data_IF_364149228174
#
_entry.id   IF_364149228174
#
_cell.length_a   1.000
_cell.length_b   1.000
_cell.length_c   1.000
_cell.angle_alpha   90.00
_cell.angle_beta   90.00
_cell.angle_gamma   90.00
#
_symmetry.space_group_name_H-M   'P 1'
#
loop_
_entity.id
_entity.type
_entity.pdbx_description
1 polymer ?
#
# COMPACT_ATOMS: atom_id res chain seq x y z
N UNK A 1 1.37 -3.27 -4.68
CA UNK A 1 1.86 -1.49 -4.11
C UNK A 1 2.66 -0.93 -4.95
N UNK A 2 3.46 0.25 -5.38
CA UNK A 2 3.94 0.81 -6.18
C UNK A 2 4.30 2.04 -5.36
N UNK A 3 5.71 2.15 -5.34
CA UNK A 3 6.63 3.68 -4.96
C UNK A 3 7.27 4.01 -5.99
N UNK A 4 6.23 5.42 -6.15
CA UNK A 4 6.81 6.18 -8.00
C UNK A 4 7.58 7.30 -7.38
N UNK A 5 8.89 7.73 -7.81
CA UNK A 5 9.54 8.56 -7.65
C UNK A 5 9.97 9.31 -8.89
N UNK A 6 10.06 10.49 -8.49
CA UNK A 6 10.18 12.00 -9.37
C UNK A 6 11.15 12.36 -9.42
N UNK A 7 12.19 13.18 -10.07
CA UNK A 7 12.96 14.08 -10.37
C UNK A 7 13.80 14.74 -11.82
N UNK A 8 14.01 15.33 -11.57
CA UNK A 8 14.53 15.76 -13.01
C UNK A 8 15.54 15.10 -13.92
N UNK A 9 15.58 14.10 -13.88
CA UNK A 9 16.94 13.59 -14.36
C UNK A 9 16.26 11.68 -14.52
N UNK A 10 15.43 10.99 -13.83
CA UNK A 10 14.56 9.95 -14.38
C UNK A 10 13.76 9.43 -13.14
N UNK A 11 12.66 9.04 -13.75
CA UNK A 11 11.22 8.36 -12.80
C UNK A 11 11.59 7.16 -12.83
N UNK A 12 11.23 6.54 -10.98
CA UNK A 12 11.18 4.91 -11.01
C UNK A 12 10.18 4.61 -10.37
N UNK A 13 9.90 3.21 -10.40
CA UNK A 13 8.91 2.45 -9.65
C UNK A 13 9.28 1.27 -8.65
N UNK A 14 9.32 1.21 -7.53
CA UNK A 14 9.27 0.07 -6.67
C UNK A 14 8.13 -0.90 -6.39
N UNK A 15 8.42 -2.12 -6.92
CA UNK A 15 6.91 -3.16 -6.28
C UNK A 15 7.48 -3.24 -5.12
N UNK A 16 6.80 -3.37 -3.85
CA UNK A 16 6.70 -3.86 -2.74
C UNK A 16 5.65 -4.30 -2.25
N UNK A 17 5.69 -5.04 -0.84
CA UNK A 17 4.45 -5.53 -0.36
C UNK A 17 4.19 -4.68 0.96
N UNK A 18 4.89 -3.57 0.96
CA UNK A 18 4.96 -3.07 2.30
C UNK A 18 5.05 -3.45 3.67
N UNK A 19 5.63 -4.68 3.34
CA UNK A 19 5.47 -5.58 4.53
C UNK A 19 6.27 -5.51 5.62
N UNK A 20 7.80 -4.37 5.13
CA UNK A 20 8.79 -4.67 5.73
C UNK A 20 8.96 -2.90 6.03
N UNK A 21 9.67 -2.56 6.87
CA UNK A 21 10.05 -1.30 7.55
C UNK A 21 11.44 -0.85 6.29
N UNK A 22 12.28 -1.00 5.47
CA UNK A 22 13.20 -1.04 4.99
C UNK A 22 13.26 0.27 3.94
N UNK A 23 11.97 0.08 3.82
CA UNK A 23 11.73 1.09 2.10
C UNK A 23 11.59 2.85 2.88
N UNK A 24 11.34 2.46 4.21
CA UNK A 24 11.24 3.79 5.19
C UNK A 24 11.99 5.30 4.62
N UNK A 25 13.45 3.99 4.71
CA UNK A 25 14.97 4.99 4.97
C UNK A 25 14.84 5.33 3.50
N UNK A 26 14.51 4.55 2.72
CA UNK A 26 14.98 5.10 1.16
C UNK A 26 13.92 6.31 0.33
N UNK A 27 12.73 5.90 1.36
CA UNK A 27 11.71 6.97 0.82
C UNK A 27 12.10 8.73 1.89
N UNK A 28 12.63 8.72 2.43
CA UNK A 28 13.42 9.90 3.13
C UNK A 28 14.66 10.32 2.99
N UNK A 29 15.61 9.69 1.96
CA UNK A 29 16.53 9.67 1.43
C UNK A 29 16.24 10.47 0.07
N UNK A 30 15.23 9.61 -0.69
CA UNK A 30 15.02 10.04 -2.08
C UNK A 30 14.41 11.44 -2.15
N UNK A 31 12.99 11.89 -0.98
CA UNK A 31 13.01 13.03 -0.51
C UNK A 31 13.94 13.79 -0.17
N UNK A 32 15.01 13.70 0.43
CA UNK A 32 16.31 14.81 0.55
C UNK A 32 17.31 14.71 -0.71
N UNK A 33 16.92 14.18 -1.60
CA UNK A 33 17.44 14.36 -2.93
C UNK A 33 16.77 14.99 -3.60
N UNK A 34 16.28 15.35 -3.57
CA UNK A 34 15.24 16.56 -4.25
C UNK A 34 13.46 15.86 -5.25
N UNK A 35 13.18 14.36 -5.10
CA UNK A 35 12.47 13.35 -5.13
C UNK A 35 11.05 13.83 -4.74
N UNK A 36 10.15 13.72 -5.75
CA UNK A 36 8.83 13.61 -5.06
C UNK A 36 8.14 11.83 -5.21
N UNK A 37 7.80 11.66 -3.96
CA UNK A 37 7.29 10.40 -3.78
C UNK A 37 5.93 10.29 -3.45
N UNK A 38 5.22 9.10 -4.48
CA UNK A 38 3.84 8.95 -4.35
C UNK A 38 4.05 7.16 -3.78
N UNK A 39 3.21 6.79 -3.16
CA UNK A 39 2.78 5.61 -2.46
C UNK A 39 1.64 5.00 -3.22
N UNK A 40 1.32 4.46 -3.89
CA UNK A 40 0.50 3.74 -4.32
C UNK A 40 -0.19 2.59 -3.95
N UNK A 41 -0.90 2.45 -3.15
CA UNK A 41 -1.31 1.25 -2.20
C UNK A 41 -2.62 0.26 -2.78
N UNK A 42 -2.50 -0.85 -3.08
CA UNK A 42 -3.84 -1.47 -3.33
C UNK A 42 -3.93 -2.09 -2.24
N UNK A 43 -5.29 -2.36 -1.64
CA UNK A 43 -6.12 -2.79 -0.85
C UNK A 43 -6.72 -3.61 -1.45
N UNK A 44 -6.81 -5.39 -0.55
CA UNK A 44 -7.98 -5.91 -0.90
C UNK A 44 -8.53 -5.87 0.51
N UNK A 45 -10.43 -6.65 0.20
CA UNK A 45 -11.29 -6.51 1.51
C UNK A 45 -10.81 -7.27 2.26
N UNK A 46 -10.01 -8.21 2.24
CA UNK A 46 -9.65 -9.55 3.22
C UNK A 46 -8.50 -10.34 3.07
N UNK A 47 -7.60 -10.99 3.52
CA UNK A 47 -6.68 -11.65 3.53
C UNK A 47 -6.93 -13.17 2.25
N UNK A 48 -8.17 -13.46 2.79
CA UNK A 48 -8.47 -14.49 2.28
C UNK A 48 -8.36 -14.05 0.44
N UNK A 49 -8.78 -13.13 0.33
CA UNK A 49 -8.75 -13.13 -1.76
C UNK A 49 -7.30 -12.86 -1.83
N UNK A 50 -6.02 -12.23 -0.87
CA UNK A 50 -5.04 -12.61 -1.15
C UNK A 50 -4.93 -13.81 -1.38
N UNK A 51 -5.42 -14.79 -0.39
CA UNK A 51 -5.00 -16.09 -1.08
C UNK A 51 -5.43 -17.03 -1.85
N UNK A 52 -6.42 -16.57 -2.12
CA UNK A 52 -7.00 -16.94 -3.63
C UNK A 52 -6.37 -16.56 -4.99
N UNK A 53 -5.81 -15.20 -4.85
CA UNK A 53 -5.22 -14.45 -5.46
C UNK A 53 -3.71 -15.22 -6.00
N UNK A 54 -2.99 -15.22 -4.73
CA UNK A 54 -2.02 -16.53 -5.09
C UNK A 54 -2.01 -17.86 -5.52
N UNK A 55 -2.97 -18.60 -5.12
CA UNK A 55 -3.51 -19.95 -5.54
C UNK A 55 -4.13 -20.13 -6.85
N UNK A 56 -4.60 -19.54 -7.43
CA UNK A 56 -5.13 -18.69 -8.79
C UNK A 56 -3.60 -18.81 -9.66
N UNK A 57 -2.79 -18.03 -8.88
CA UNK A 57 -1.23 -17.73 -10.10
C UNK A 57 -0.40 -19.01 -9.95
N UNK A 58 -0.87 -19.58 -8.95
CA UNK A 58 0.05 -21.09 -8.45
C UNK A 58 -0.60 -22.15 -9.78
N UNK A 59 -1.96 -21.92 -10.22
CA UNK A 59 -2.55 -22.98 -10.86
C UNK A 59 -2.10 -22.66 -12.66
N UNK A 60 -2.11 -21.24 -12.77
CA UNK A 60 -1.40 -20.73 -14.12
C UNK A 60 -0.04 -21.13 -14.08
N UNK A 61 0.74 -22.24 -13.01
CA UNK A 61 2.51 -21.87 -12.90
C UNK A 61 3.15 -21.05 -12.66
N UNK A 62 2.60 -20.50 -11.62
CA UNK A 62 3.87 -19.06 -10.51
C UNK A 62 3.95 -20.07 -9.43
N UNK A 63 4.87 -19.48 -8.52
CA UNK A 63 5.41 -19.73 -7.27
C UNK A 63 4.70 -19.93 -6.11
N UNK A 64 4.69 -20.75 -5.60
CA UNK A 64 3.39 -20.86 -4.09
C UNK A 64 3.87 -20.02 -2.88
N UNK A 65 3.06 -19.29 -1.98
CA UNK A 65 3.69 -18.64 -0.97
C UNK A 65 2.71 -19.53 -0.06
N UNK A 66 3.16 -19.93 1.21
CA UNK A 66 2.15 -20.41 2.52
C UNK A 66 1.66 -19.45 2.64
N UNK A 67 0.28 -20.11 3.15
CA UNK A 67 -1.01 -19.14 3.40
C UNK A 67 -0.41 -17.90 4.93
N UNK A 68 -0.16 -18.87 5.87
CA UNK A 68 0.26 -17.97 7.00
C UNK A 68 1.27 -16.94 6.97
N UNK A 69 2.31 -17.47 5.96
CA UNK A 69 3.21 -15.58 5.06
C UNK A 69 2.41 -14.94 4.47
N UNK A 70 1.48 -14.86 3.55
CA UNK A 70 0.33 -14.10 3.02
C UNK A 70 -0.23 -13.67 4.29
N UNK A 71 -0.77 -14.09 4.92
CA UNK A 71 -1.81 -13.28 5.66
C UNK A 71 -0.78 -12.13 6.98
N UNK A 72 0.30 -12.89 7.24
CA UNK A 72 1.31 -11.97 7.96
C UNK A 72 1.54 -10.71 7.17
N UNK A 73 1.76 -11.20 6.10
CA UNK A 73 2.13 -9.89 5.48
C UNK A 73 0.98 -9.17 5.02
N UNK A 74 -0.13 -9.01 4.59
CA UNK A 74 -1.41 -8.67 4.59
C UNK A 74 -1.20 -7.71 6.23
N UNK A 75 -1.17 -8.60 7.50
CA UNK A 75 -1.53 -7.31 8.63
C UNK A 75 -0.74 -6.65 8.49
N UNK A 76 0.98 -6.54 8.13
CA UNK A 76 1.98 -6.24 8.63
C UNK A 76 1.80 -4.78 7.21
N UNK A 77 1.53 -4.90 6.45
CA UNK A 77 1.21 -4.05 5.37
C UNK A 77 0.32 -2.80 5.56
N UNK A 78 -0.82 -3.52 6.37
CA UNK A 78 -2.07 -2.30 6.67
C UNK A 78 -1.43 -1.63 7.70
N UNK A 79 -0.88 -2.16 8.90
CA UNK A 79 -0.02 -1.38 9.79
C UNK A 79 0.93 -0.48 9.07
N UNK A 80 1.61 -1.06 8.40
CA UNK A 80 2.96 -0.36 8.15
C UNK A 80 2.53 0.65 7.07
N UNK A 81 1.31 0.75 5.97
CA UNK A 81 0.99 1.76 5.34
C UNK A 81 0.07 3.12 6.30
N UNK A 82 -0.41 2.76 7.61
CA UNK A 82 -1.10 3.51 8.24
C UNK A 82 -0.19 4.31 8.92
N UNK A 83 1.03 3.51 9.70
CA UNK A 83 1.79 3.95 10.98
C UNK A 83 3.05 4.83 9.99
N UNK A 84 3.56 4.37 9.12
CA UNK A 84 4.98 4.34 9.08
C UNK A 84 5.49 5.06 7.10
N UNK A 85 4.29 4.57 6.69
CA UNK A 85 4.54 5.20 5.11
C UNK A 85 3.88 6.37 5.14
N UNK A 86 2.86 6.23 4.85
CA UNK A 86 1.72 7.44 5.09
C UNK A 86 2.26 8.81 5.60
N UNK A 87 2.90 8.68 6.67
CA UNK A 87 3.75 10.20 7.44
C UNK A 87 5.42 10.24 6.75
N UNK A 88 5.17 9.48 5.84
CA UNK A 88 6.77 9.98 4.82
C UNK A 88 6.88 10.04 3.50
N UNK A 89 5.47 9.66 2.75
CA UNK A 89 5.59 10.05 1.28
C UNK A 89 5.14 11.39 1.20
N UNK A 90 5.07 12.11 -0.05
CA UNK A 90 4.77 13.52 -0.42
C UNK A 90 3.60 13.30 -0.53
N UNK A 91 2.92 12.25 -1.43
CA UNK A 91 1.48 11.76 -1.46
C UNK A 91 1.39 10.38 -1.58
N UNK A 92 0.04 10.18 -1.23
CA UNK A 92 -0.66 8.75 -0.92
C UNK A 92 -1.83 8.10 -1.65
N UNK A 93 -1.80 7.20 -2.41
CA UNK A 93 -3.33 6.96 -2.69
C UNK A 93 -3.60 5.67 -2.74
N UNK A 94 -5.08 5.09 -1.95
CA UNK A 94 -5.53 4.11 -1.63
C UNK A 94 -6.47 3.61 -2.67
N UNK A 95 -6.39 2.55 -3.40
CA UNK A 95 -7.15 1.59 -4.38
C UNK A 95 -7.56 0.56 -3.71
N UNK A 96 -9.14 0.34 -3.71
CA UNK A 96 -9.52 -0.60 -3.64
C UNK A 96 -10.09 -1.59 -4.49
N UNK A 97 -9.33 -2.86 -4.85
CA UNK A 97 -9.25 -3.70 -6.39
C UNK A 97 -10.33 -4.52 -5.87
N UNK A 98 -11.82 -4.11 -6.23
CA UNK A 98 -12.61 -5.12 -5.90
C UNK A 98 -13.08 -5.54 -7.32
N UNK A 99 -13.87 -6.50 -7.42
CA UNK A 99 -14.17 -7.28 -8.90
C UNK A 99 -14.83 -6.51 -9.99
N UNK A 100 -15.69 -5.58 -10.07
CA UNK A 100 -16.28 -4.58 -10.67
C UNK A 100 -15.45 -3.44 -11.32
N UNK A 101 -14.46 -3.22 -10.54
CA UNK A 101 -13.56 -1.76 -10.88
C UNK A 101 -12.39 -1.67 -9.95
N UNK A 102 -11.27 -1.13 -10.03
CA UNK A 102 -10.69 0.09 -9.29
C UNK A 102 -11.42 0.71 -8.62
N UNK A 103 -11.89 1.23 -7.47
CA UNK A 103 -11.69 2.40 -6.73
C UNK A 103 -10.93 2.72 -5.85
N UNK A 104 -10.40 4.65 -6.02
CA UNK A 104 -10.34 5.40 -5.48
C UNK A 104 -10.41 5.16 -3.52
N UNK A 105 -9.94 4.58 -2.92
CA UNK A 105 -10.97 4.87 -1.32
C UNK A 105 -10.49 5.87 -0.69
N UNK A 106 -9.22 6.55 -0.88
CA UNK A 106 -8.38 7.81 -0.26
C UNK A 106 -7.22 8.18 -0.47
N UNK A 107 -7.14 9.57 -0.36
CA UNK A 107 -5.53 10.32 -0.78
C UNK A 107 -5.70 11.22 -0.09
N UNK A 108 -4.18 11.85 -0.12
CA UNK A 108 -3.41 12.94 0.58
C UNK A 108 -1.88 13.19 0.38
N UNK A 109 -1.49 13.80 1.05
CA UNK A 109 -0.27 14.07 1.02
C UNK A 109 0.27 14.79 2.31
N UNK A 110 1.62 14.69 2.50
CA UNK A 110 2.32 15.77 3.47
C UNK A 110 1.77 17.06 3.78
N UNK A 111 0.57 17.63 4.95
CA UNK A 111 0.48 18.73 4.64
C UNK A 111 -0.89 18.65 4.18
N UNK A 112 -1.42 17.98 3.69
CA UNK A 112 -2.90 17.94 3.11
C UNK A 112 -3.93 16.97 4.16
N UNK A 113 -5.08 17.64 3.86
CA UNK A 113 -5.72 16.56 4.57
C UNK A 113 -6.01 15.43 3.91
N UNK A 114 -6.11 13.87 4.42
CA UNK A 114 -6.63 12.89 3.64
C UNK A 114 -8.57 13.32 2.93
N UNK A 115 -8.11 13.02 1.93
CA UNK A 115 -9.62 12.87 1.34
C UNK A 115 -9.92 11.46 1.00
N UNK A 116 -11.01 10.87 1.62
CA UNK A 116 -12.27 9.34 1.80
C UNK A 116 -12.91 9.81 0.39
N UNK A 117 -12.83 9.05 -0.40
CA UNK A 117 -13.99 8.49 -1.20
C UNK A 117 -14.42 7.66 -1.16
N UNK A 118 -14.32 6.40 -0.26
CA UNK A 118 -14.75 5.26 0.06
C UNK A 118 -14.68 5.10 1.77
N UNK A 119 -15.59 5.90 2.53
CA UNK A 119 -15.57 5.60 3.85
C UNK A 119 -15.51 4.20 4.65
N UNK A 120 -16.18 3.16 3.75
CA UNK A 120 -16.74 2.05 4.75
C UNK A 120 -15.08 0.98 4.33
N UNK A 121 -14.69 1.16 3.33
CA UNK A 121 -13.64 0.84 3.23
C UNK A 121 -11.86 1.20 3.74
N UNK A 122 -12.30 3.15 3.69
CA UNK A 122 -11.20 3.39 4.40
C UNK A 122 -11.53 3.18 6.34
N UNK A 123 -12.17 3.10 7.01
CA UNK A 123 -13.09 2.72 8.32
C UNK A 123 -12.22 1.27 8.46
N UNK A 124 -13.01 0.51 7.70
CA UNK A 124 -11.99 -1.06 7.76
C UNK A 124 -10.60 -0.99 8.13
N UNK A 125 -9.99 -0.43 6.91
CA UNK A 125 -8.35 0.01 6.62
C UNK A 125 -7.89 0.12 8.30
N UNK A 126 -8.58 1.66 8.60
CA UNK A 126 -8.10 1.82 10.13
C UNK A 126 -8.34 1.00 11.60
N UNK A 127 -9.12 0.81 11.04
CA UNK A 127 -9.89 -0.32 12.18
C UNK A 127 -8.70 -1.51 12.45
N UNK A 128 -8.38 -1.78 11.37
CA UNK A 128 -7.39 -3.56 11.34
C UNK A 128 -6.28 -3.00 12.51
N UNK A 129 -5.77 -2.33 12.46
CA UNK A 129 -4.74 -1.79 13.56
C UNK A 129 -5.42 -1.02 14.86
N UNK A 130 -6.43 -1.24 15.21
CA UNK A 130 -7.33 -0.49 16.40
C UNK A 130 -6.47 1.01 16.29
N UNK A 131 -6.34 1.54 15.33
CA UNK A 131 -6.45 3.08 14.83
C UNK A 131 -7.81 3.87 15.55
N UNK A 132 -8.08 3.94 16.67
CA UNK A 132 -9.00 4.80 17.13
C UNK A 132 -8.47 6.05 17.75
N UNK A 133 -9.33 7.10 16.88
CA UNK A 133 -8.78 8.51 17.62
C UNK A 133 -8.69 8.99 18.76
#
# INVERSE_FOLDING_TARGET
MVITLRSNGADFAIETTLSTRSYVQTIRRARALGYTVTLVFVYLSSPEVAVEGVAKRVAAGGHNIPEAVIRRRYDRALHNLLTLYIPVCDYFIVLNNGEEAVIEVAAGGLGEETVVFDLDCWTQIMNHDGYSE
#
